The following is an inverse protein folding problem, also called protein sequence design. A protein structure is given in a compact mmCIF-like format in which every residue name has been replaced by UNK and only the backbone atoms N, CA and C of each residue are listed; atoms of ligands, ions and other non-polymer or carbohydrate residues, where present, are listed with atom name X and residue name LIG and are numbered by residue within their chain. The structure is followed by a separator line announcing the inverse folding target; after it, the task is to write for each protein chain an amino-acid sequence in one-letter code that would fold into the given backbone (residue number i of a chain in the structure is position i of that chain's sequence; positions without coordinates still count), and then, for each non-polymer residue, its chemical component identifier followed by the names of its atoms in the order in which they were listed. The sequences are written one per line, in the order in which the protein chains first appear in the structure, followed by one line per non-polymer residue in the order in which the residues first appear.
data_IF_483293635681
#
_entry.id   IF_483293635681
#
_cell.length_a   1.000
_cell.length_b   1.000
_cell.length_c   1.000
_cell.angle_alpha   90.00
_cell.angle_beta   90.00
_cell.angle_gamma   90.00
#
_symmetry.space_group_name_H-M   'P 1'
#
loop_
_entity.id
_entity.type
_entity.pdbx_description
1 polymer ?
#
# COMPACT_ATOMS: atom_id res chain seq x y z
N UNK A 1 40.10 13.50 -32.65
CA UNK A 1 39.03 14.50 -33.48
C UNK A 1 37.66 14.45 -32.65
N UNK A 2 37.48 15.44 -31.42
CA UNK A 2 37.43 16.78 -31.74
C UNK A 2 36.88 17.21 -32.23
N UNK A 3 35.57 17.71 -31.36
CA UNK A 3 35.75 19.53 -31.09
C UNK A 3 34.24 19.89 -31.55
N UNK A 4 33.21 20.15 -30.74
CA UNK A 4 32.37 21.28 -31.13
C UNK A 4 30.76 20.98 -30.72
N UNK A 5 31.00 21.58 -29.18
CA UNK A 5 29.82 22.07 -28.63
C UNK A 5 30.38 22.42 -27.55
N UNK A 6 31.35 23.94 -27.53
CA UNK A 6 31.87 24.40 -26.36
C UNK A 6 32.08 25.87 -26.51
N UNK A 7 30.66 26.77 -27.01
CA UNK A 7 30.98 28.05 -27.25
C UNK A 7 30.07 28.89 -26.34
N UNK A 8 28.93 28.37 -26.24
CA UNK A 8 27.42 29.57 -26.28
C UNK A 8 27.95 29.92 -24.04
N UNK A 9 28.07 29.38 -23.55
CA UNK A 9 28.07 29.26 -21.91
C UNK A 9 29.04 30.28 -21.24
N UNK A 10 30.17 31.25 -22.15
CA UNK A 10 31.33 31.68 -21.89
C UNK A 10 30.65 33.46 -21.58
N UNK A 11 29.07 33.34 -22.08
CA UNK A 11 28.67 35.11 -22.30
C UNK A 11 27.68 35.65 -21.59
N UNK A 12 27.70 34.78 -20.34
CA UNK A 12 26.41 34.89 -19.44
C UNK A 12 27.28 34.80 -18.11
N UNK A 13 28.52 35.40 -17.93
CA UNK A 13 29.47 36.40 -16.86
C UNK A 13 30.43 37.31 -16.69
N UNK A 14 28.96 38.30 -16.77
CA UNK A 14 29.84 39.47 -16.56
C UNK A 14 27.98 40.64 -16.29
N UNK A 15 28.05 40.54 -15.06
CA UNK A 15 27.31 41.80 -14.44
C UNK A 15 26.64 41.13 -12.89
N UNK A 16 27.38 41.05 -12.04
CA UNK A 16 27.10 40.82 -11.04
C UNK A 16 27.97 41.61 -9.49
N UNK A 17 28.48 42.46 -8.90
CA UNK A 17 29.84 43.19 -8.76
C UNK A 17 30.32 42.30 -7.59
N UNK A 18 31.55 42.77 -7.31
CA UNK A 18 31.93 42.25 -5.85
C UNK A 18 31.24 41.67 -4.68
N UNK A 19 31.20 40.92 -4.22
CA UNK A 19 31.02 40.35 -2.70
C UNK A 19 31.82 40.00 -2.39
N UNK A 20 32.46 40.76 -1.30
CA UNK A 20 33.65 40.12 -0.82
C UNK A 20 33.41 38.58 -0.38
N UNK A 21 34.28 37.59 -0.84
CA UNK A 21 34.40 36.50 0.02
C UNK A 21 35.26 36.53 1.25
N UNK A 22 34.24 36.05 2.41
CA UNK A 22 34.72 35.81 3.85
C UNK A 22 35.69 34.40 3.48
N UNK A 23 37.12 34.42 4.18
CA UNK A 23 37.59 33.18 4.31
C UNK A 23 36.52 31.73 4.71
N UNK A 24 36.95 31.04 4.72
CA UNK A 24 36.01 29.26 5.20
C UNK A 24 36.35 29.33 6.78
N UNK A 25 35.41 29.55 7.56
CA UNK A 25 35.54 28.87 8.90
C UNK A 25 35.10 27.68 8.89
N UNK A 26 35.88 26.66 9.30
CA UNK A 26 35.12 25.29 9.24
C UNK A 26 33.94 25.50 9.80
N UNK A 27 33.23 25.00 9.57
CA UNK A 27 31.72 24.58 9.52
C UNK A 27 31.44 23.13 9.85
N UNK A 28 31.30 22.93 11.05
CA UNK A 28 31.29 21.24 11.00
C UNK A 28 30.98 20.40 10.13
N UNK A 29 31.34 19.27 10.05
CA UNK A 29 31.41 17.82 8.89
C UNK A 29 30.11 17.14 9.14
N UNK A 30 29.20 17.98 10.65
CA UNK A 30 28.21 16.76 10.99
C UNK A 30 27.01 17.39 10.06
N UNK A 31 26.97 18.64 9.95
CA UNK A 31 25.77 19.11 9.16
C UNK A 31 25.50 18.72 7.90
N UNK A 32 26.87 18.59 7.09
CA UNK A 32 26.76 18.36 5.65
C UNK A 32 26.57 16.62 5.69
N UNK A 33 27.16 15.72 6.42
CA UNK A 33 26.85 14.43 6.55
C UNK A 33 25.10 14.11 6.80
N UNK A 34 24.50 14.77 7.73
CA UNK A 34 23.13 14.82 7.92
C UNK A 34 22.81 15.39 6.98
N UNK A 35 22.81 15.90 5.93
CA UNK A 35 22.05 15.99 4.97
C UNK A 35 21.95 15.28 4.04
N UNK A 36 23.10 14.56 3.69
CA UNK A 36 23.72 13.64 2.14
C UNK A 36 22.58 12.31 3.09
N UNK A 37 22.61 12.21 4.42
CA UNK A 37 21.86 10.96 4.91
C UNK A 37 20.46 11.50 4.83
N UNK A 38 19.89 12.19 4.37
CA UNK A 38 18.53 11.99 4.08
C UNK A 38 17.73 10.95 3.02
N UNK A 39 17.59 9.60 3.69
CA UNK A 39 16.56 8.91 3.01
C UNK A 39 15.52 9.63 2.18
N UNK A 40 14.67 9.59 1.30
CA UNK A 40 13.60 10.41 1.41
C UNK A 40 12.29 9.09 1.83
N UNK A 41 12.48 8.94 2.88
CA UNK A 41 11.07 8.52 3.76
C UNK A 41 10.19 9.47 2.82
N UNK A 42 8.71 8.80 2.20
CA UNK A 42 7.48 9.89 2.40
C UNK A 42 7.05 10.63 3.65
N UNK A 43 7.42 10.15 5.08
CA UNK A 43 7.31 10.40 6.18
C UNK A 43 7.74 11.69 6.96
N UNK A 44 9.57 11.23 6.45
CA UNK A 44 10.41 12.44 6.77
C UNK A 44 10.99 13.23 5.22
N UNK A 45 10.20 13.41 4.04
CA UNK A 45 10.40 14.25 3.47
C UNK A 45 10.41 15.82 4.18
N UNK A 46 9.50 16.07 4.85
CA UNK A 46 9.07 17.15 5.77
C UNK A 46 10.77 17.44 6.71
N UNK A 47 11.43 18.14 7.05
CA UNK A 47 12.34 17.91 8.60
C UNK A 47 11.28 18.42 9.68
N UNK A 48 11.30 18.01 10.57
CA UNK A 48 10.37 18.08 11.67
C UNK A 48 11.62 18.02 12.96
N UNK A 49 11.48 19.28 13.83
CA UNK A 49 12.14 18.92 14.86
C UNK A 49 11.49 18.30 16.13
N UNK A 50 11.24 17.08 16.31
CA UNK A 50 11.47 15.71 17.10
C UNK A 50 11.01 16.47 18.56
N UNK A 51 12.37 17.41 19.01
CA UNK A 51 12.27 17.65 20.42
C UNK A 51 10.81 18.61 20.70
N UNK A 52 10.18 19.26 20.13
CA UNK A 52 9.29 20.15 19.89
C UNK A 52 7.77 19.47 20.26
N UNK A 53 6.78 19.06 20.84
CA UNK A 53 6.16 18.50 20.82
C UNK A 53 4.96 19.61 19.79
N UNK A 54 5.32 20.53 19.87
CA UNK A 54 3.92 21.41 19.14
C UNK A 54 4.51 21.49 17.72
N UNK A 55 5.28 21.15 17.61
CA UNK A 55 5.89 20.87 16.01
C UNK A 55 5.78 19.65 15.42
N UNK A 56 5.48 18.28 16.18
CA UNK A 56 5.06 17.25 16.16
C UNK A 56 3.75 16.91 15.95
N UNK A 57 3.26 17.74 16.08
CA UNK A 57 1.80 18.17 16.38
C UNK A 57 0.97 18.33 15.12
N UNK A 58 1.43 20.12 15.26
CA UNK A 58 1.23 20.57 13.85
C UNK A 58 1.89 19.58 12.54
N UNK A 59 2.37 18.91 12.50
CA UNK A 59 3.33 17.85 11.32
C UNK A 59 2.25 16.67 11.33
N UNK A 60 1.76 16.19 12.41
CA UNK A 60 0.67 15.12 12.12
C UNK A 60 -0.61 15.62 12.11
N UNK A 61 -1.16 16.73 12.43
CA UNK A 61 -2.49 17.49 11.66
C UNK A 61 -2.33 17.60 10.20
N UNK A 62 -1.18 18.26 9.85
CA UNK A 62 -1.43 18.22 8.21
C UNK A 62 -0.61 16.89 7.48
N UNK A 63 -0.67 15.74 7.93
CA UNK A 63 -0.40 14.63 7.69
C UNK A 63 -1.57 13.91 7.59
N UNK A 64 -2.62 14.13 8.54
CA UNK A 64 -3.96 13.45 8.76
C UNK A 64 -4.79 14.69 7.16
N UNK A 65 -4.49 15.65 7.00
CA UNK A 65 -5.09 16.20 5.94
C UNK A 65 -5.14 16.00 5.23
N UNK A 66 -3.62 15.62 4.59
CA UNK A 66 -3.03 15.69 3.52
C UNK A 66 -3.33 13.90 2.84
N UNK A 67 -3.49 13.33 3.76
CA UNK A 67 -3.87 11.91 4.10
C UNK A 67 -5.24 11.70 3.69
N UNK A 68 -6.52 12.30 3.97
CA UNK A 68 -7.86 12.19 4.01
C UNK A 68 -8.06 12.57 2.73
N UNK A 69 -7.04 14.02 2.25
CA UNK A 69 -7.87 14.50 1.04
C UNK A 69 -7.75 13.36 0.09
N UNK A 70 -5.94 12.79 -0.05
CA UNK A 70 -5.51 12.19 -0.93
C UNK A 70 -6.44 10.81 -1.00
N UNK A 71 -7.20 10.13 0.50
CA UNK A 71 -8.14 8.95 0.64
C UNK A 71 -9.52 9.76 -0.09
N UNK A 72 -9.86 10.74 0.54
CA UNK A 72 -11.25 11.03 -0.26
C UNK A 72 -11.61 11.37 -1.52
N UNK A 73 -10.59 11.66 -2.36
CA UNK A 73 -10.86 11.88 -4.03
C UNK A 73 -10.57 10.24 -4.40
N UNK A 74 -9.30 9.48 -3.64
CA UNK A 74 -9.89 7.87 -4.14
C UNK A 74 -10.69 7.43 -3.84
N UNK A 75 -11.52 7.46 -2.61
CA UNK A 75 -13.25 7.17 -2.70
C UNK A 75 -13.82 7.59 -3.67
N UNK A 76 -13.83 8.94 -4.06
CA UNK A 76 -14.75 9.63 -5.06
C UNK A 76 -14.44 8.96 -6.62
N UNK A 77 -13.50 8.69 -7.20
CA UNK A 77 -12.51 7.88 -8.04
C UNK A 77 -13.36 6.64 -8.20
N UNK A 78 -13.31 5.88 -6.98
CA UNK A 78 -13.74 4.61 -6.79
C UNK A 78 -15.42 4.75 -6.85
N UNK A 79 -15.85 5.57 -6.32
CA UNK A 79 -17.31 5.55 -6.21
C UNK A 79 -17.98 5.51 -7.52
N UNK A 80 -17.42 6.61 -8.94
CA UNK A 80 -17.75 7.26 -9.60
C UNK A 80 -17.43 5.83 -10.98
N UNK A 81 -16.08 5.11 -10.85
CA UNK A 81 -16.13 3.67 -11.48
C UNK A 81 -17.31 2.59 -11.37
N UNK A 82 -17.64 2.91 -9.96
CA UNK A 82 -18.36 1.91 -9.52
C UNK A 82 -19.85 2.30 -10.17
N UNK A 83 -19.62 3.09 -9.61
CA UNK A 83 -21.36 3.78 -10.17
C UNK A 83 -21.65 3.35 -11.77
N UNK A 84 -20.45 4.16 -12.91
CA UNK A 84 -20.58 3.94 -14.37
C UNK A 84 -21.02 2.47 -14.68
N UNK A 85 -19.80 1.82 -13.83
CA UNK A 85 -19.99 -0.09 -14.34
C UNK A 85 -21.27 -0.12 -13.65
N UNK A 86 -21.75 -0.14 -12.60
CA UNK A 86 -23.07 -0.76 -12.05
C UNK A 86 -23.75 -0.44 -13.52
N UNK A 87 -24.47 0.82 -14.37
CA UNK A 87 -25.09 1.17 -15.07
C UNK A 87 -24.63 -0.15 -16.48
N UNK A 88 -23.35 0.22 -16.85
CA UNK A 88 -23.12 -1.02 -17.92
C UNK A 88 -23.10 -2.38 -17.78
N UNK A 89 -23.30 -3.10 -16.61
CA UNK A 89 -23.35 -4.23 -16.34
C UNK A 89 -24.13 -4.79 -15.56
N UNK A 90 -25.15 -4.22 -14.47
CA UNK A 90 -26.08 -4.54 -14.14
C UNK A 90 -27.50 -5.02 -14.43
N UNK A 91 -27.65 -6.43 -14.28
CA UNK A 91 -28.42 -7.19 -14.89
C UNK A 91 -28.53 -7.15 -16.46
N UNK A 92 -27.27 -7.15 -17.06
CA UNK A 92 -27.23 -7.31 -18.54
C UNK A 92 -26.62 -8.61 -18.96
N UNK A 93 -26.89 -9.03 -20.35
CA UNK A 93 -26.18 -10.43 -20.72
C UNK A 93 -25.04 -10.15 -21.85
N UNK A 94 -24.59 -10.87 -22.51
CA UNK A 94 -23.91 -10.59 -22.91
C UNK A 94 -24.24 -10.60 -24.61
N UNK A 95 -25.83 -10.96 -24.60
CA UNK A 95 -26.76 -10.88 -25.95
C UNK A 95 -27.19 -8.89 -25.58
N UNK A 96 -27.39 -8.32 -24.41
CA UNK A 96 -27.57 -7.24 -24.69
C UNK A 96 -26.76 -6.08 -24.64
N UNK A 97 -25.26 -6.35 -24.35
CA UNK A 97 -24.36 -5.72 -24.68
C UNK A 97 -23.56 -6.12 -26.31
N UNK A 98 -24.01 -7.31 -26.68
CA UNK A 98 -23.94 -7.26 -28.07
C UNK A 98 -24.38 -6.05 -29.39
N UNK A 99 -26.22 -6.00 -28.49
CA UNK A 99 -26.83 -5.30 -29.51
C UNK A 99 -26.32 -3.83 -29.15
N UNK A 100 -26.05 -3.03 -28.13
CA UNK A 100 -25.51 -1.88 -27.57
C UNK A 100 -24.42 -2.14 -28.16
N UNK A 101 -23.33 -2.49 -28.62
CA UNK A 101 -22.30 -2.52 -29.46
C UNK A 101 -22.38 -1.90 -30.88
N UNK A 102 -23.27 -3.42 -31.51
CA UNK A 102 -23.66 -3.35 -32.59
C UNK A 102 -24.36 -1.79 -33.32
N UNK A 103 -25.04 -1.24 -32.50
CA UNK A 103 -25.85 0.30 -32.34
C UNK A 103 -24.99 1.00 -32.79
N UNK A 104 -24.02 0.72 -31.48
CA UNK A 104 -22.70 2.29 -31.76
C UNK A 104 -21.82 2.10 -32.89
N UNK A 105 -22.02 0.99 -33.69
CA UNK A 105 -20.96 0.92 -34.38
C UNK A 105 -19.43 0.22 -33.97
N UNK A 106 -19.62 -0.26 -33.58
CA UNK A 106 -18.03 -0.38 -32.41
C UNK A 106 -17.27 -1.45 -33.04
N UNK A 107 -15.99 -1.13 -33.43
CA UNK A 107 -15.12 -2.22 -34.16
C UNK A 107 -15.04 -4.02 -33.36
N UNK A 108 -15.50 -3.55 -31.96
CA UNK A 108 -14.71 -4.44 -30.98
C UNK A 108 -16.38 -5.34 -30.89
N UNK A 109 -17.40 -5.63 -31.60
CA UNK A 109 -18.66 -6.08 -31.43
C UNK A 109 -18.11 -7.69 -30.97
N UNK A 110 -17.62 -8.48 -31.60
CA UNK A 110 -17.16 -9.48 -31.72
C UNK A 110 -16.29 -10.21 -30.38
N UNK A 111 -16.09 -9.01 -29.09
CA UNK A 111 -15.67 -9.20 -27.82
C UNK A 111 -16.83 -9.96 -27.22
N UNK A 112 -17.97 -9.46 -27.52
CA UNK A 112 -19.60 -10.22 -26.59
C UNK A 112 -19.71 -11.11 -27.56
N UNK A 113 -19.85 -12.67 -26.96
CA UNK A 113 -20.94 -13.54 -28.06
C UNK A 113 -22.01 -13.55 -27.63
N UNK A 114 -22.45 -13.54 -28.62
CA UNK A 114 -24.13 -13.92 -28.62
C UNK A 114 -24.94 -14.78 -27.90
N UNK A 115 -24.96 -14.27 -26.95
CA UNK A 115 -25.27 -15.91 -25.89
C UNK A 115 -26.22 -15.11 -24.51
N UNK A 116 -26.88 -16.02 -24.10
CA UNK A 116 -27.56 -15.69 -22.74
C UNK A 116 -27.28 -15.82 -21.40
N UNK A 117 -25.70 -15.62 -21.49
CA UNK A 117 -25.40 -15.94 -19.82
C UNK A 117 -24.46 -14.31 -19.75
N UNK A 118 -24.26 -14.58 -18.38
CA UNK A 118 -24.16 -13.45 -18.00
C UNK A 118 -22.70 -12.81 -18.12
N UNK A 119 -22.43 -10.93 -18.55
CA UNK A 119 -21.39 -10.95 -19.02
C UNK A 119 -20.35 -10.76 -18.04
N UNK A 120 -19.17 -11.67 -18.34
CA UNK A 120 -17.92 -11.91 -17.52
C UNK A 120 -17.38 -10.37 -17.11
N UNK A 121 -17.00 -9.83 -16.72
CA UNK A 121 -16.27 -9.23 -15.96
C UNK A 121 -15.08 -8.70 -16.13
N UNK A 122 -14.08 -8.32 -17.04
CA UNK A 122 -12.33 -8.29 -17.01
C UNK A 122 -12.09 -6.44 -17.15
N UNK A 123 -11.01 -6.06 -16.85
CA UNK A 123 -10.41 -5.06 -17.08
C UNK A 123 -10.38 -4.40 -18.82
N UNK A 124 -10.39 -5.47 -19.93
CA UNK A 124 -10.35 -5.51 -20.82
C UNK A 124 -12.12 -5.03 -21.33
N UNK A 125 -13.16 -6.24 -21.20
CA UNK A 125 -14.48 -6.17 -21.42
C UNK A 125 -14.69 -4.98 -20.69
N UNK A 126 -14.68 -4.14 -19.45
CA UNK A 126 -14.85 -3.20 -19.11
C UNK A 126 -14.62 -1.97 -19.81
N UNK A 127 -13.39 -1.92 -20.41
CA UNK A 127 -13.12 -0.87 -21.24
C UNK A 127 -14.05 -0.58 -22.78
N UNK A 128 -14.34 -1.61 -23.51
CA UNK A 128 -15.07 -2.55 -25.11
C UNK A 128 -16.05 -1.89 -24.28
N UNK A 129 -17.27 -2.37 -23.20
CA UNK A 129 -18.75 -2.02 -23.06
C UNK A 129 -18.67 -0.48 -22.51
N UNK A 130 -18.07 0.02 -22.02
CA UNK A 130 -18.23 1.60 -21.96
C UNK A 130 -17.91 2.38 -23.29
N UNK A 131 -17.31 1.37 -23.87
CA UNK A 131 -17.11 2.56 -25.52
C UNK A 131 -18.46 2.29 -26.16
N UNK A 132 -18.72 1.11 -25.73
CA UNK A 132 -20.11 0.76 -26.62
C UNK A 132 -21.02 1.67 -25.86
N UNK A 133 -21.06 2.04 -24.67
CA UNK A 133 -22.46 2.59 -23.97
C UNK A 133 -22.23 4.44 -24.37
N UNK A 134 -21.28 4.44 -23.69
CA UNK A 134 -20.74 5.84 -23.40
C UNK A 134 -19.92 6.82 -24.72
N UNK A 135 -19.40 5.52 -25.85
CA UNK A 135 -18.74 6.15 -26.93
C UNK A 135 -17.13 6.07 -26.54
N UNK A 136 -16.57 6.58 -27.85
CA UNK A 136 -15.22 5.58 -27.89
C UNK A 136 -14.16 6.46 -27.01
N UNK A 137 -15.13 7.90 -26.44
CA UNK A 137 -14.13 8.68 -25.25
C UNK A 137 -14.12 7.94 -24.23
N UNK A 138 -14.84 7.11 -23.73
CA UNK A 138 -14.53 6.61 -22.62
C UNK A 138 -13.95 5.18 -22.34
N UNK A 139 -13.84 4.66 -23.51
CA UNK A 139 -12.65 3.53 -23.93
C UNK A 139 -11.13 4.43 -23.30
N UNK A 140 -11.27 5.01 -24.40
CA UNK A 140 -9.74 5.97 -24.35
C UNK A 140 -9.17 6.13 -22.44
N UNK A 141 -10.08 6.85 -22.18
CA UNK A 141 -10.13 7.93 -20.80
C UNK A 141 -9.85 6.24 -19.67
N UNK A 142 -10.79 5.47 -19.73
CA UNK A 142 -10.41 4.04 -19.22
C UNK A 142 -8.87 3.43 -19.82
N UNK A 143 -8.61 3.21 -20.32
CA UNK A 143 -7.54 2.83 -20.80
C UNK A 143 -6.24 3.58 -20.35
N UNK A 144 -6.02 4.91 -21.13
CA UNK A 144 -5.21 6.10 -19.92
C UNK A 144 -5.11 5.88 -18.45
N UNK A 145 -6.67 5.98 -17.80
CA UNK A 145 -6.24 5.27 -16.46
C UNK A 145 -5.79 4.20 -16.02
N UNK A 146 -6.13 3.06 -16.59
CA UNK A 146 -5.19 1.81 -16.52
C UNK A 146 -3.77 2.26 -16.60
N UNK A 147 -3.56 2.63 -17.52
CA UNK A 147 -1.81 3.21 -17.90
C UNK A 147 -1.31 3.94 -16.77
N UNK A 148 -2.42 5.20 -16.17
CA UNK A 148 -1.64 6.07 -15.31
C UNK A 148 -1.76 4.90 -13.59
N UNK A 149 -2.70 4.37 -13.58
CA UNK A 149 -2.56 3.39 -12.24
C UNK A 149 -1.91 2.58 -11.96
N UNK A 150 -1.09 1.77 -13.06
CA UNK A 150 -0.15 1.27 -13.48
C UNK A 150 1.44 1.61 -13.13
N UNK A 151 1.31 2.99 -13.62
CA UNK A 151 2.61 3.93 -12.86
C UNK A 151 2.58 4.53 -11.64
N UNK A 152 1.71 4.44 -11.49
CA UNK A 152 1.08 5.05 -9.45
C UNK A 152 1.92 3.93 -8.77
N UNK A 153 1.09 2.47 -9.22
CA UNK A 153 1.91 1.14 -8.51
C UNK A 153 3.26 1.15 -8.37
N UNK A 154 3.81 1.16 -9.48
CA UNK A 154 5.05 0.98 -9.72
C UNK A 154 5.84 1.95 -8.91
N UNK A 155 5.91 3.27 -8.86
CA UNK A 155 6.62 4.01 -8.00
C UNK A 155 6.47 3.73 -6.32
N UNK A 156 4.61 3.41 -5.79
CA UNK A 156 4.74 2.85 -4.84
C UNK A 156 5.19 2.08 -4.14
N UNK A 157 5.16 0.88 -4.89
CA UNK A 157 5.91 -0.65 -5.10
C UNK A 157 7.32 -0.80 -4.56
N UNK A 158 7.94 0.66 -5.60
CA UNK A 158 9.13 0.59 -5.43
C UNK A 158 9.96 1.59 -3.80
N UNK A 159 8.90 2.43 -3.57
CA UNK A 159 9.31 3.19 -2.10
C UNK A 159 8.67 1.97 -1.15
N UNK A 160 7.57 1.80 -1.34
CA UNK A 160 7.84 0.68 0.00
C UNK A 160 8.50 -0.63 0.14
N UNK A 161 8.83 -1.13 -0.99
CA UNK A 161 9.46 -2.14 -1.03
C UNK A 161 11.02 -1.79 -0.69
N UNK A 162 11.73 -0.30 -0.98
CA UNK A 162 12.56 -0.05 -0.12
C UNK A 162 12.88 -0.22 1.40
N UNK A 163 11.24 0.79 2.04
CA UNK A 163 11.59 0.46 3.29
C UNK A 163 11.56 -1.28 3.79
N UNK A 164 10.86 -1.93 3.40
CA UNK A 164 10.94 -3.47 3.88
C UNK A 164 12.32 -3.90 3.86
N UNK A 165 13.37 -3.72 2.48
CA UNK A 165 14.63 -4.19 2.48
C UNK A 165 15.58 -3.65 3.10
N UNK A 166 15.16 -2.37 3.51
CA UNK A 166 16.59 -1.77 4.30
C UNK A 166 15.57 -1.85 5.86
N UNK A 167 14.53 -1.60 6.44
CA UNK A 167 14.24 -1.88 7.47
C UNK A 167 14.27 -3.70 8.39
N UNK A 168 14.01 -4.93 7.33
CA UNK A 168 14.09 -5.92 7.89
C UNK A 168 15.18 -6.66 7.22
N UNK A 169 16.01 -6.27 6.14
CA UNK A 169 16.74 -7.27 5.63
C UNK A 169 18.23 -6.42 5.78
N UNK A 170 18.12 -5.23 6.01
CA UNK A 170 19.41 -4.19 5.95
C UNK A 170 20.13 -4.44 4.87
N UNK A 171 19.21 -4.37 3.75
CA UNK A 171 20.03 -4.23 2.20
C UNK A 171 19.32 -3.17 1.62
N UNK A 172 20.88 -2.46 1.25
CA UNK A 172 21.13 -1.41 0.40
C UNK A 172 21.27 -1.62 -1.24
N UNK A 173 19.41 -1.68 -1.90
CA UNK A 173 20.48 -2.12 -3.62
C UNK A 173 19.90 -0.44 -4.00
N UNK A 174 20.51 -0.43 -5.41
CA UNK A 174 20.26 0.66 -6.57
C UNK A 174 18.50 0.57 -6.74
N UNK A 175 17.83 2.25 -7.14
CA UNK A 175 16.61 1.85 -7.29
C UNK A 175 16.33 1.42 -8.42
N UNK A 176 17.10 1.13 -9.49
CA UNK A 176 17.22 0.88 -11.22
C UNK A 176 17.09 -1.09 -10.96
N UNK A 177 17.96 -1.65 -9.73
CA UNK A 177 17.86 -3.12 -9.65
C UNK A 177 16.78 -3.12 -8.70
N UNK A 178 16.54 -2.50 -7.81
CA UNK A 178 14.95 -2.72 -7.47
C UNK A 178 13.76 -2.86 -8.05
N UNK A 179 13.14 -1.96 -9.33
CA UNK A 179 12.16 -1.85 -10.03
C UNK A 179 12.58 -3.00 -11.17
N UNK A 180 13.85 -3.26 -11.66
CA UNK A 180 13.97 -4.85 -12.49
C UNK A 180 13.68 -6.05 -11.73
N UNK A 181 14.07 -6.09 -10.90
CA UNK A 181 13.95 -7.13 -10.13
C UNK A 181 12.35 -7.39 -9.60
N UNK A 182 11.79 -6.37 -8.84
CA UNK A 182 10.56 -6.47 -8.56
C UNK A 182 9.12 -6.52 -9.83
N UNK A 183 9.84 -6.04 -10.71
CA UNK A 183 8.83 -6.01 -12.17
C UNK A 183 9.39 -7.23 -12.84
N UNK A 184 10.39 -7.93 -13.08
CA UNK A 184 10.48 -9.06 -13.71
C UNK A 184 9.98 -9.71 -12.78
N UNK A 185 9.86 -10.19 -11.37
CA UNK A 185 9.16 -11.26 -10.95
C UNK A 185 7.36 -11.18 -10.81
N UNK A 186 7.02 -10.12 -11.27
CA UNK A 186 5.04 -9.87 -11.62
C UNK A 186 5.19 -10.07 -12.81
N UNK A 187 6.23 -9.63 -13.93
CA UNK A 187 5.79 -9.44 -15.70
C UNK A 187 6.38 -10.50 -16.02
N UNK A 188 7.25 -11.40 -15.71
CA UNK A 188 7.69 -13.12 -16.02
C UNK A 188 6.32 -14.21 -16.07
N UNK A 189 5.89 -13.96 -14.97
CA UNK A 189 4.60 -15.13 -14.94
C UNK A 189 3.32 -14.81 -16.00
N UNK A 190 3.50 -13.50 -15.79
CA UNK A 190 1.84 -12.71 -16.36
C UNK A 190 2.29 -13.06 -17.96
N UNK A 191 3.29 -12.63 -18.23
CA UNK A 191 3.60 -13.00 -20.26
C UNK A 191 3.46 -14.29 -20.37
N UNK A 192 4.48 -15.05 -19.04
CA UNK A 192 3.91 -16.69 -19.48
C UNK A 192 3.03 -17.14 -19.65
N UNK A 193 1.81 -16.94 -19.01
CA UNK A 193 0.38 -17.61 -18.92
C UNK A 193 0.12 -16.93 -19.77
N UNK A 194 0.04 -15.68 -20.68
CA UNK A 194 -0.76 -14.99 -21.86
C UNK A 194 0.44 -15.74 -22.78
N UNK A 195 1.51 -16.28 -22.88
CA UNK A 195 2.16 -16.93 -23.97
C UNK A 195 1.32 -18.26 -24.45
N UNK A 196 1.13 -18.70 -23.27
CA UNK A 196 1.05 -20.59 -23.28
C UNK A 196 -0.21 -20.93 -22.80
N UNK A 197 -1.42 -20.34 -22.14
CA UNK A 197 -2.43 -19.89 -21.99
C UNK A 197 -3.53 -19.61 -21.99
N UNK A 198 -4.71 -20.36 -21.78
CA UNK A 198 -5.96 -19.49 -22.32
C UNK A 198 -6.41 -18.56 -21.09
N UNK A 199 -7.42 -17.48 -21.76
CA UNK A 199 -7.19 -16.19 -20.75
C UNK A 199 -8.12 -16.55 -19.83
N UNK A 200 -8.99 -17.67 -19.62
CA UNK A 200 -9.57 -18.05 -18.17
C UNK A 200 -8.39 -18.68 -17.42
N UNK A 201 -6.99 -18.62 -17.51
CA UNK A 201 -5.75 -18.95 -16.61
C UNK A 201 -5.71 -17.57 -15.65
N UNK A 202 -6.73 -16.73 -15.99
CA UNK A 202 -5.97 -15.33 -15.69
C UNK A 202 -6.71 -14.86 -14.70
N UNK A 203 -7.95 -15.13 -14.86
CA UNK A 203 -8.59 -15.56 -13.27
C UNK A 203 -8.06 -15.41 -12.42
N UNK A 204 -7.98 -16.97 -12.10
CA UNK A 204 -7.29 -17.73 -11.21
C UNK A 204 -5.58 -17.19 -10.86
N UNK A 205 -5.11 -16.72 -11.83
CA UNK A 205 -4.05 -15.64 -11.14
C UNK A 205 -4.30 -14.80 -10.46
N UNK A 206 -5.92 -13.77 -10.21
CA UNK A 206 -5.73 -12.62 -9.64
C UNK A 206 -6.55 -13.40 -8.39
N UNK A 207 -7.31 -14.49 -7.97
CA UNK A 207 -7.72 -14.95 -7.09
C UNK A 207 -6.32 -15.51 -6.33
N UNK A 208 -5.24 -16.18 -7.00
CA UNK A 208 -3.99 -16.28 -6.36
C UNK A 208 -3.56 -15.25 -5.45
N UNK A 209 -3.54 -14.07 -6.59
CA UNK A 209 -2.90 -12.89 -5.88
C UNK A 209 -3.40 -12.36 -4.40
N UNK A 210 -4.90 -12.79 -4.06
CA UNK A 210 -5.72 -11.89 -3.47
C UNK A 210 -5.52 -13.17 -2.22
N UNK A 211 -5.57 -14.36 -2.33
CA UNK A 211 -5.27 -15.41 -1.57
C UNK A 211 -3.33 -14.90 -0.75
N UNK A 212 -2.66 -14.42 -1.80
CA UNK A 212 -1.35 -14.32 -1.05
C UNK A 212 -1.74 -12.87 -0.46
N UNK A 213 -2.32 -11.90 -0.42
CA UNK A 213 -2.16 -10.52 -0.03
C UNK A 213 -3.31 -10.95 1.17
N UNK A 214 -4.35 -11.71 1.10
CA UNK A 214 -4.95 -12.41 2.85
C UNK A 214 -3.91 -12.55 3.50
N UNK A 215 -2.89 -13.63 3.19
CA UNK A 215 -1.57 -14.08 3.87
C UNK A 215 -0.70 -13.05 4.61
N UNK A 216 -0.33 -11.98 3.37
CA UNK A 216 0.44 -10.59 4.04
C UNK A 216 -0.34 -9.96 4.73
N UNK A 217 -1.59 -9.69 5.07
CA UNK A 217 -2.09 -8.04 5.84
C UNK A 217 -2.48 -8.59 7.07
N UNK A 218 -2.41 -9.50 7.45
CA UNK A 218 -2.03 -9.84 9.33
C UNK A 218 -0.43 -9.25 10.05
N UNK A 219 0.33 -9.51 8.77
CA UNK A 219 1.64 -9.02 9.45
C UNK A 219 2.18 -7.61 9.40
N UNK A 220 1.07 -7.38 8.57
CA UNK A 220 1.35 -5.63 8.68
C UNK A 220 0.73 -4.86 9.75
N UNK A 221 -0.31 -5.35 9.34
CA UNK A 221 -1.65 -4.55 10.53
C UNK A 221 -1.55 -4.82 11.94
N UNK A 222 -1.17 -6.30 12.78
CA UNK A 222 -1.19 -6.52 13.81
C UNK A 222 -0.23 -5.66 14.35
N UNK A 223 1.00 -6.07 13.73
CA UNK A 223 1.91 -4.92 14.46
C UNK A 223 2.41 -2.94 14.70
N UNK A 224 1.83 -2.23 13.83
CA UNK A 224 1.18 -1.51 13.01
C UNK A 224 0.44 -1.07 14.13
N UNK A 225 -1.10 -1.70 14.25
CA UNK A 225 -1.81 -2.03 16.18
C UNK A 225 -1.08 -1.39 16.98
N UNK A 226 -0.20 -2.62 17.01
CA UNK A 226 0.61 -2.69 18.37
C UNK A 226 1.35 -1.36 18.97
N UNK A 227 2.28 -1.16 17.93
CA UNK A 227 3.35 0.11 17.91
C UNK A 227 2.39 1.25 18.40
N UNK A 228 1.66 1.56 17.23
CA UNK A 228 0.89 2.84 17.43
C UNK A 228 -0.07 2.95 18.79
N UNK A 229 -0.14 2.25 19.43
CA UNK A 229 -0.91 2.19 20.48
C UNK A 229 0.12 1.72 22.41
N UNK A 230 1.16 1.44 22.06
CA UNK A 230 1.98 1.14 23.19
C UNK A 230 2.84 2.89 23.42
N UNK A 231 2.50 2.96 24.62
CA UNK A 231 2.97 4.58 25.54
C UNK A 231 4.10 4.27 25.38
N UNK A 232 5.29 3.51 25.14
CA UNK A 232 6.79 3.94 25.15
C UNK A 232 6.79 4.16 24.35
N UNK A 233 6.48 3.41 22.99
CA UNK A 233 7.07 4.12 21.69
C UNK A 233 6.15 5.26 21.46
N UNK A 234 5.18 5.85 21.46
CA UNK A 234 4.26 7.23 20.87
C UNK A 234 4.33 8.35 21.84
N UNK A 235 4.73 7.57 23.35
CA UNK A 235 4.87 8.68 24.43
C UNK A 235 3.48 9.40 24.54
N UNK A 236 3.31 10.68 24.20
CA UNK A 236 1.90 11.57 24.11
C UNK A 236 1.06 11.58 23.51
N UNK A 237 1.38 11.27 21.91
CA UNK A 237 0.66 10.96 20.58
C UNK A 237 -0.05 9.24 20.55
N UNK A 238 -0.30 8.89 21.58
CA UNK A 238 -0.93 7.21 21.70
C UNK A 238 -2.18 7.49 21.39
N UNK A 239 -2.60 6.45 20.21
CA UNK A 239 -4.16 6.63 19.86
C UNK A 239 -5.17 6.31 20.89
N UNK A 240 -5.82 7.42 21.15
CA UNK A 240 -7.59 7.42 21.83
C UNK A 240 -7.85 6.21 22.21
N UNK A 241 -8.78 6.19 22.95
CA UNK A 241 -9.55 4.38 23.11
C UNK A 241 -10.62 4.59 22.24
N UNK A 242 -11.30 5.41 21.62
CA UNK A 242 -11.71 5.04 20.75
C UNK A 242 -11.60 5.34 19.27
N UNK A 243 -10.01 5.61 19.28
CA UNK A 243 -9.07 5.67 17.84
C UNK A 243 -8.82 3.57 17.94
N UNK A 244 -8.67 3.05 18.94
CA UNK A 244 -8.41 1.95 19.18
C UNK A 244 -9.10 0.59 19.23
N UNK A 245 -10.62 0.89 19.37
CA UNK A 245 -11.57 0.27 19.20
C UNK A 245 -12.08 0.24 18.13
N UNK A 246 -11.89 1.55 17.18
CA UNK A 246 -11.80 1.29 15.73
C UNK A 246 -11.11 0.64 14.94
N UNK A 247 -9.78 0.73 15.67
CA UNK A 247 -8.83 -0.01 14.79
C UNK A 247 -8.25 -1.65 14.57
N UNK A 248 -9.33 -1.90 15.82
CA UNK A 248 -9.15 -3.25 16.23
C UNK A 248 -10.17 -3.53 15.58
N UNK A 249 -11.65 -3.05 15.81
CA UNK A 249 -12.95 -3.32 15.18
C UNK A 249 -12.47 -3.63 13.16
N UNK A 250 -12.12 -2.80 12.85
CA UNK A 250 -11.19 -2.93 11.09
C UNK A 250 -10.50 -3.78 11.08
N UNK A 251 -9.23 -3.80 11.64
CA UNK A 251 -8.46 -5.13 11.12
C UNK A 251 -9.15 -6.51 11.57
N UNK A 252 -10.42 -6.86 12.92
CA UNK A 252 -10.98 -8.30 12.81
C UNK A 252 -11.85 -8.43 11.67
N UNK A 253 -12.21 -7.25 10.97
CA UNK A 253 -13.55 -7.20 9.87
C UNK A 253 -12.02 -7.64 8.75
N UNK A 254 -11.24 -6.94 8.25
CA UNK A 254 -10.47 -7.55 7.12
C UNK A 254 -10.00 -8.82 7.62
N UNK A 255 -9.70 -9.15 8.76
CA UNK A 255 -9.30 -10.50 9.14
C UNK A 255 -10.23 -11.11 8.53
N UNK A 256 -11.25 -11.42 8.86
CA UNK A 256 -12.44 -12.19 8.80
C UNK A 256 -12.80 -12.13 7.29
N UNK A 257 -12.74 -11.16 6.42
CA UNK A 257 -13.10 -11.39 5.06
C UNK A 257 -11.83 -11.76 4.20
N UNK A 258 -10.47 -11.71 4.69
CA UNK A 258 -9.46 -12.08 3.98
C UNK A 258 -9.51 -13.84 4.17
N UNK A 259 -10.16 -14.27 5.57
CA UNK A 259 -10.27 -15.65 5.87
C UNK A 259 -11.65 -16.05 4.83
N UNK A 260 -12.60 -16.13 4.45
CA UNK A 260 -13.39 -15.95 3.83
C UNK A 260 -13.05 -16.30 2.54
N UNK A 261 -11.82 -15.28 1.85
CA UNK A 261 -11.32 -15.57 0.57
C UNK A 261 -11.00 -16.61 0.41
N UNK A 262 -9.90 -16.89 1.53
CA UNK A 262 -9.10 -18.50 1.04
C UNK A 262 -10.11 -19.45 1.96
N UNK A 263 -10.59 -19.85 2.43
CA UNK A 263 -12.02 -20.95 2.32
C UNK A 263 -12.70 -20.87 1.23
N UNK A 264 -13.09 -20.34 0.19
CA UNK A 264 -13.70 -20.29 -0.65
C UNK A 264 -12.52 -20.88 -1.86
N UNK A 265 -11.16 -19.93 -1.75
CA UNK A 265 -10.51 -20.90 -3.00
C UNK A 265 -9.89 -22.23 -2.65
N UNK A 266 -9.56 -22.76 -1.70
CA UNK A 266 -8.39 -23.98 -1.31
C UNK A 266 -9.57 -25.04 -1.85
N UNK A 267 -11.18 -25.33 -1.69
CA UNK A 267 -11.68 -26.36 -2.56
C UNK A 267 -11.73 -26.22 -4.22
N UNK A 268 -11.10 -25.14 -4.67
CA UNK A 268 -11.15 -25.36 -6.44
C UNK A 268 -9.41 -25.67 -6.80
N UNK A 269 -8.94 -26.38 -5.86
CA UNK A 269 -7.70 -27.32 -5.93
C UNK A 269 -7.84 -28.57 -6.37
N UNK A 270 -7.85 -29.09 -7.57
CA UNK A 270 -8.65 -31.07 -7.52
C UNK A 270 -7.33 -31.52 -7.27
N UNK A 271 -6.82 -31.51 -6.49
CA UNK A 271 -5.20 -32.19 -6.28
C UNK A 271 -5.43 -32.12 -4.43
N UNK A 272 -6.23 -33.21 -4.18
CA UNK A 272 -6.19 -33.86 -2.47
C UNK A 272 -4.42 -33.85 -1.95
N UNK A 273 -3.44 -34.15 -2.28
CA UNK A 273 -2.34 -33.54 -1.99
C UNK A 273 -1.39 -32.59 -1.67
N UNK A 274 -2.13 -31.76 -2.58
CA UNK A 274 -1.83 -30.41 -2.45
C UNK A 274 -2.59 -29.95 -1.66
N UNK A 275 -4.00 -29.79 -1.79
CA UNK A 275 -5.04 -29.50 -0.20
C UNK A 275 -4.75 -29.84 0.95
N UNK A 276 -4.08 -30.90 1.21
CA UNK A 276 -3.78 -31.51 2.55
C UNK A 276 -2.20 -30.68 2.80
N UNK A 277 -1.61 -30.25 2.27
CA UNK A 277 -0.18 -29.32 2.62
C UNK A 277 -0.33 -28.20 2.41
N UNK A 278 -1.18 -27.46 1.84
CA UNK A 278 -1.73 -25.89 1.98
C UNK A 278 -2.62 -25.96 2.70
N UNK A 279 -3.92 -26.71 3.39
CA UNK A 279 -4.52 -26.94 4.35
C UNK A 279 -3.44 -26.81 5.50
N UNK A 280 -2.42 -27.90 5.92
CA UNK A 280 -1.33 -27.58 7.13
C UNK A 280 -0.86 -26.14 7.18
N UNK A 281 -0.64 -25.55 5.93
CA UNK A 281 0.58 -24.46 6.38
C UNK A 281 -0.56 -23.03 6.85
N UNK A 282 -1.88 -23.12 6.14
CA UNK A 282 -2.69 -22.12 6.18
C UNK A 282 -3.35 -22.29 7.91
N UNK A 283 -3.16 -23.85 8.36
CA UNK A 283 -3.40 -23.90 9.75
C UNK A 283 -2.86 -23.28 11.02
N UNK A 284 -1.68 -23.21 10.30
CA UNK A 284 -0.35 -23.13 11.10
C UNK A 284 -0.33 -21.30 10.86
N UNK A 285 -0.66 -20.87 9.64
CA UNK A 285 -0.44 -19.64 9.41
C UNK A 285 -1.82 -18.56 10.28
N UNK A 286 -2.90 -19.62 10.11
CA UNK A 286 -4.28 -19.11 11.24
C UNK A 286 -3.93 -19.18 12.28
N UNK A 287 -3.13 -20.42 13.22
CA UNK A 287 -3.02 -20.36 14.52
C UNK A 287 -2.04 -19.40 15.10
N UNK A 288 -0.90 -19.13 14.03
CA UNK A 288 -0.06 -18.14 14.66
C UNK A 288 -0.81 -16.51 14.17
N UNK A 289 -1.29 -15.97 13.67
CA UNK A 289 -1.92 -14.93 13.20
C UNK A 289 -3.18 -15.07 14.67
N UNK A 290 -3.75 -16.16 14.64
CA UNK A 290 -4.55 -15.85 15.75
C UNK A 290 -3.93 -15.61 17.43
N UNK A 291 -2.65 -16.48 17.73
CA UNK A 291 -1.96 -15.59 18.20
C UNK A 291 -1.24 -14.28 18.90
N UNK A 292 -0.92 -13.79 17.14
CA UNK A 292 -0.40 -12.69 17.13
C UNK A 292 -1.31 -11.82 17.73
N UNK A 293 -2.91 -11.73 17.33
CA UNK A 293 -3.77 -11.12 17.33
C UNK A 293 -4.29 -11.42 18.89
N UNK A 294 -3.85 -12.42 19.73
CA UNK A 294 -3.95 -12.57 21.18
C UNK A 294 -3.28 -12.19 21.96
N UNK A 295 -2.27 -11.68 21.50
CA UNK A 295 -1.01 -10.70 22.32
C UNK A 295 -1.37 -9.93 22.05
N UNK A 296 -1.68 -8.94 20.91
CA UNK A 296 -2.42 -7.31 20.67
C UNK A 296 -3.69 -7.17 21.98
N UNK A 297 -4.53 -7.98 21.67
CA UNK A 297 -5.82 -7.97 22.56
C UNK A 297 -5.27 -7.70 24.34
N UNK A 298 -4.16 -8.58 24.23
CA UNK A 298 -3.41 -8.60 26.13
C UNK A 298 -3.10 -7.49 25.60
N UNK A 299 -1.95 -7.15 25.03
CA UNK A 299 -1.41 -5.67 24.93
C UNK A 299 -2.25 -4.23 25.54
N UNK A 300 -3.61 -4.13 25.00
CA UNK A 300 -4.41 -3.13 25.12
C UNK A 300 -5.07 -3.23 26.12
N UNK A 301 -5.24 -4.38 26.79
CA UNK A 301 -5.52 -4.09 28.53
C UNK A 301 -7.02 -5.04 28.38
N UNK A 302 -7.08 -6.14 27.75
CA UNK A 302 -7.90 -7.17 28.05
C UNK A 302 -7.50 -8.17 29.31
N UNK A 303 -6.61 -8.01 30.13
CA UNK A 303 -6.35 -8.45 31.44
C UNK A 303 -7.92 -9.42 32.10
N UNK A 304 -8.98 -9.31 31.87
CA UNK A 304 -9.74 -10.48 31.67
C UNK A 304 -9.52 -11.87 31.31
N UNK A 305 -9.13 -12.07 29.92
CA UNK A 305 -8.35 -13.04 29.20
C UNK A 305 -6.93 -13.83 30.14
N UNK A 306 -6.26 -13.05 30.72
CA UNK A 306 -5.29 -13.80 31.24
C UNK A 306 -5.56 -14.56 32.78
N UNK A 307 -5.34 -15.43 32.33
CA UNK A 307 -5.38 -16.40 33.50
C UNK A 307 -3.92 -16.28 33.70
N UNK A 308 -3.48 -15.49 35.11
CA UNK A 308 -2.27 -15.56 35.61
C UNK A 308 -0.46 -15.95 35.12
N UNK A 309 -0.29 -14.80 34.66
CA UNK A 309 1.41 -15.47 34.49
C UNK A 309 1.78 -14.42 33.11
N UNK A 310 0.95 -14.09 32.34
CA UNK A 310 1.77 -13.36 31.81
C UNK A 310 1.84 -11.87 31.27
N UNK A 311 1.76 -11.11 32.85
CA UNK A 311 1.55 -9.40 32.63
C UNK A 311 3.03 -8.97 32.66
N UNK A 312 4.17 -9.79 32.15
CA UNK A 312 5.51 -9.58 31.96
C UNK A 312 6.01 -9.82 30.43
N UNK A 313 5.06 -9.12 29.62
CA UNK A 313 5.88 -9.05 28.31
C UNK A 313 6.35 -7.57 28.22
N UNK A 314 6.86 -6.93 28.92
CA UNK A 314 7.60 -5.81 28.98
C UNK A 314 8.88 -5.76 27.73
N UNK A 315 7.93 -5.38 26.91
CA UNK A 315 8.92 -5.02 25.58
C UNK A 315 10.48 -3.89 26.14
N UNK A 316 11.31 -4.74 27.43
CA UNK A 316 12.69 -4.73 26.78
C UNK A 316 13.18 -2.91 27.55
N UNK A 317 11.66 -1.94 27.46
CA UNK A 317 12.09 -0.75 28.06
C UNK A 317 12.31 -0.28 30.00
N UNK A 318 13.12 0.10 29.83
CA UNK A 318 13.24 0.61 31.82
C UNK A 318 12.77 0.99 32.15
N UNK A 319 11.33 0.36 33.17
CA UNK A 319 10.87 0.98 33.60
C UNK A 319 11.23 2.57 34.34
N UNK A 320 10.39 3.74 33.86
CA UNK A 320 11.06 5.11 34.29
C UNK A 320 10.27 4.86 35.95
N UNK A 321 11.24 4.90 36.91
CA UNK A 321 10.70 5.02 38.63
C UNK A 321 9.90 6.01 38.39
N UNK A 322 8.75 6.81 38.64
CA UNK A 322 7.96 7.56 38.67
C UNK A 322 8.15 7.94 40.40
N UNK A 323 8.96 7.90 40.79
CA UNK A 323 9.71 8.77 41.60
C UNK A 323 9.50 10.16 41.99
N UNK A 324 9.68 11.28 40.90
CA UNK A 324 10.39 12.48 41.04
C UNK A 324 8.98 13.26 40.89
N UNK A 325 7.71 13.33 40.90
CA UNK A 325 6.35 14.17 41.00
C UNK A 325 6.01 14.34 42.73
N UNK A 326 6.35 13.96 43.69
CA UNK A 326 5.53 13.53 44.97
C UNK A 326 6.23 14.68 46.00
N UNK A 327 7.75 14.91 45.91
CA UNK A 327 8.41 15.63 47.14
C UNK A 327 8.56 17.13 46.61
N UNK A 328 7.43 17.60 45.95
CA UNK A 328 7.52 19.37 45.66
C UNK A 328 6.35 20.08 46.03
N UNK A 329 5.69 19.31 46.92
CA UNK A 329 4.41 19.81 47.32
C UNK A 329 3.88 19.90 48.89
N UNK A 330 5.16 19.85 49.49
CA UNK A 330 4.79 19.63 51.25
C UNK A 330 6.09 20.30 51.40
N UNK A 331 6.51 21.60 51.76
CA UNK A 331 7.08 22.38 52.59
C UNK A 331 7.02 24.26 52.61
#
# INVERSE_FOLDING_TARGET
MGSFQDSEDLHIKRNYGAVSTPEPKEENDQTYLDEKIAIPTTDRSRVVDRSKKQEVSEANMYFIIEATIALFVSFLINLFVMAVFAEAFYNKTNHDAHEVCLNSSSPHTGVFPDNNETLSVDIYNGGVILGCFFGPAALYIWAVGILAAGQSSTMTGTYAGQFVMEGFLNLKWSRFYRVLFTRSFAIIPTVFVAAFKDVEHLSGMNDFLNVLQSILLPFALLPVLTFTSMRPLMQDFVNGVIGKVIAIVLIVLILAINLYFVVVYIPSLDNIALYVVIGIILLLYAVFTLYLLWTCCLAHGLGFLSGGRHTQFSYGLPEEDDTCSREGRVQ
#
